data_IF_971230836889
#
_entry.id   IF_971230836889
#
_cell.length_a   1.000
_cell.length_b   1.000
_cell.length_c   1.000
_cell.angle_alpha   90.00
_cell.angle_beta   90.00
_cell.angle_gamma   90.00
#
_symmetry.space_group_name_H-M   'P 1'
#
loop_
_entity.id
_entity.type
_entity.pdbx_description
1 polymer ?
#
# COMPACT_ATOMS: atom_id res chain seq x y z
N UNK A 1 -3.75 -1.66 -13.30
CA UNK A 1 -5.11 -2.07 -14.27
C UNK A 1 -5.70 -3.25 -13.31
N UNK A 2 -5.24 -3.78 -12.56
CA UNK A 2 -5.78 -4.83 -12.10
C UNK A 2 -6.33 -4.01 -10.31
N UNK A 3 -5.49 -3.49 -9.76
CA UNK A 3 -5.75 -3.14 -7.84
C UNK A 3 -6.82 -2.24 -8.26
N UNK A 4 -7.34 -1.30 -9.38
CA UNK A 4 -8.27 -0.51 -9.74
C UNK A 4 -9.70 -1.22 -9.56
N UNK A 5 -9.81 -2.44 -10.59
CA UNK A 5 -10.96 -3.38 -11.12
C UNK A 5 -11.34 -4.11 -9.95
N UNK A 6 -10.37 -4.78 -9.10
CA UNK A 6 -10.47 -5.95 -8.22
C UNK A 6 -11.00 -6.77 -8.81
N UNK A 7 -10.84 -7.03 -10.25
CA UNK A 7 -10.98 -8.19 -11.12
C UNK A 7 -9.98 -9.45 -10.55
N UNK A 8 -10.58 -10.36 -10.37
CA UNK A 8 -9.84 -11.77 -9.68
C UNK A 8 -9.27 -11.08 -8.34
N UNK A 9 -9.32 -10.38 -7.40
CA UNK A 9 -8.55 -10.81 -6.36
C UNK A 9 -9.14 -11.34 -5.46
N UNK A 10 -8.45 -12.14 -4.31
CA UNK A 10 -8.61 -13.04 -3.18
C UNK A 10 -8.49 -12.83 -2.02
N UNK A 11 -8.20 -11.33 -1.61
CA UNK A 11 -7.69 -10.90 -0.37
C UNK A 11 -8.20 -9.34 -0.65
N UNK A 12 -8.77 -8.91 0.51
CA UNK A 12 -9.77 -7.78 0.93
C UNK A 12 -8.42 -7.08 1.86
N UNK A 13 -8.07 -5.63 1.90
CA UNK A 13 -7.07 -5.05 2.64
C UNK A 13 -8.45 -3.50 3.20
N UNK A 14 -8.04 -3.44 4.55
CA UNK A 14 -9.22 -2.30 5.08
C UNK A 14 -8.07 -1.35 5.85
N UNK A 15 -8.20 -0.15 5.43
CA UNK A 15 -7.50 0.96 6.34
C UNK A 15 -8.14 1.94 6.48
N UNK A 16 -9.01 2.68 8.15
CA UNK A 16 -9.33 3.52 8.13
C UNK A 16 -11.00 3.57 7.34
N UNK A 17 -11.22 4.60 6.64
CA UNK A 17 -12.83 4.45 5.77
C UNK A 17 -12.76 4.03 3.80
N UNK A 18 -11.60 2.91 4.06
CA UNK A 18 -11.11 2.70 3.16
C UNK A 18 -10.69 1.29 2.53
N UNK A 19 -11.19 0.63 1.63
CA UNK A 19 -11.31 -0.81 0.95
C UNK A 19 -10.57 -0.48 -0.36
N UNK A 20 -9.40 -1.94 -0.36
CA UNK A 20 -9.12 -2.34 -1.54
C UNK A 20 -9.24 -4.17 -2.00
N UNK A 21 -9.52 -3.94 -2.82
CA UNK A 21 -9.39 -5.77 -3.28
C UNK A 21 -8.07 -5.89 -4.02
N UNK A 22 -7.17 -6.73 -3.61
CA UNK A 22 -6.18 -6.97 -3.45
C UNK A 22 -5.95 -8.84 -4.37
N UNK A 23 -4.31 -8.55 -4.24
CA UNK A 23 -4.50 -9.87 -5.26
C UNK A 23 -3.39 -10.76 -4.28
N UNK A 24 -3.05 -11.92 -3.37
CA UNK A 24 -2.17 -12.86 -2.99
C UNK A 24 -0.67 -12.61 -3.61
N UNK A 25 -1.09 -13.21 -4.67
CA UNK A 25 0.17 -13.70 -5.49
C UNK A 25 0.81 -12.21 -5.93
N UNK A 26 0.71 -11.20 -6.19
CA UNK A 26 1.05 -9.45 -6.34
C UNK A 26 1.98 -9.83 -4.77
N UNK A 27 0.81 -9.12 -3.91
CA UNK A 27 1.25 -9.09 -1.82
C UNK A 27 2.48 -9.77 -1.51
N UNK A 28 2.10 -11.11 -1.55
CA UNK A 28 2.75 -12.13 -0.41
C UNK A 28 4.32 -12.20 -1.03
N UNK A 29 4.66 -12.17 -2.36
CA UNK A 29 6.31 -12.36 -2.94
C UNK A 29 6.73 -11.44 -2.79
N UNK A 30 6.23 -10.03 -2.54
CA UNK A 30 6.99 -8.66 -2.54
C UNK A 30 6.86 -8.29 -0.86
N UNK A 31 6.41 -9.01 0.29
CA UNK A 31 6.14 -8.70 1.41
C UNK A 31 5.93 -9.98 2.26
N UNK A 32 7.28 -10.04 3.39
CA UNK A 32 7.35 -11.49 3.74
C UNK A 32 6.04 -11.00 4.93
N UNK A 33 5.59 -9.97 5.37
CA UNK A 33 4.60 -9.76 6.33
C UNK A 33 3.42 -10.21 5.42
N UNK A 34 2.73 -9.92 4.29
CA UNK A 34 1.67 -10.08 3.88
C UNK A 34 1.43 -11.63 3.40
N UNK A 35 2.80 -12.07 3.04
CA UNK A 35 2.94 -13.26 2.93
C UNK A 35 2.50 -14.11 4.35
N UNK A 36 2.85 -14.01 5.64
CA UNK A 36 2.62 -14.72 6.54
C UNK A 36 1.50 -14.60 7.39
N UNK A 37 0.84 -13.10 6.99
CA UNK A 37 -0.70 -13.23 7.08
C UNK A 37 -1.50 -13.67 5.98
N UNK A 38 -1.13 -13.90 5.08
CA UNK A 38 -1.52 -15.04 4.16
C UNK A 38 -1.73 -16.14 3.85
N UNK A 39 -1.09 -16.63 4.60
CA UNK A 39 -1.34 -17.93 4.79
C UNK A 39 -1.37 -19.25 6.32
N UNK A 40 -2.63 -18.34 6.28
CA UNK A 40 -3.37 -18.97 6.93
C UNK A 40 -3.21 -19.42 8.65
N UNK A 41 -1.70 -18.60 9.00
CA UNK A 41 -1.44 -18.71 10.27
C UNK A 41 -2.55 -17.87 11.12
N UNK A 42 -3.06 -17.06 10.83
CA UNK A 42 -3.96 -15.66 11.19
C UNK A 42 -5.22 -15.75 11.14
N UNK A 43 -6.25 -15.42 12.05
CA UNK A 43 -7.94 -15.44 11.57
C UNK A 43 -7.96 -14.83 9.76
N UNK A 44 -7.06 -14.00 9.30
CA UNK A 44 -7.41 -12.56 8.65
C UNK A 44 -7.43 -13.61 7.28
N UNK A 45 -6.49 -15.27 6.93
CA UNK A 45 -6.69 -16.15 6.06
C UNK A 45 -8.37 -16.64 5.95
N UNK A 46 -8.33 -17.12 6.92
CA UNK A 46 -9.90 -17.27 6.68
C UNK A 46 -11.37 -16.17 6.24
N UNK A 47 -10.99 -15.49 6.91
CA UNK A 47 -11.89 -14.01 6.23
C UNK A 47 -11.34 -13.54 5.37
N UNK A 48 -10.30 -13.83 4.66
CA UNK A 48 -9.62 -12.97 3.19
C UNK A 48 -10.06 -11.70 3.56
N UNK A 49 -9.60 -11.01 4.65
CA UNK A 49 -9.90 -9.60 4.84
C UNK A 49 -8.44 -9.27 5.86
N UNK A 50 -7.36 -8.07 5.95
CA UNK A 50 -6.84 -7.74 6.62
C UNK A 50 -7.01 -6.58 7.11
N UNK A 51 -7.09 -6.05 8.35
CA UNK A 51 -7.50 -4.98 8.71
C UNK A 51 -5.97 -3.92 9.35
N UNK A 52 -5.62 -2.82 8.69
CA UNK A 52 -4.61 -2.22 8.74
C UNK A 52 -4.94 -0.99 9.70
N UNK A 53 -5.02 -1.20 11.72
CA UNK A 53 -5.36 -0.70 12.01
C UNK A 53 -4.41 0.76 12.70
N UNK A 54 -3.28 0.54 12.52
CA UNK A 54 -2.52 1.30 12.97
C UNK A 54 -1.43 2.43 11.71
N UNK A 55 -2.15 2.15 10.48
CA UNK A 55 -1.73 3.00 9.28
C UNK A 55 -2.37 3.91 8.93
N UNK A 56 -1.96 5.24 8.08
CA UNK A 56 -2.52 5.66 7.48
C UNK A 56 -3.23 5.25 6.07
N UNK A 57 -4.41 5.50 5.60
CA UNK A 57 -5.05 4.91 4.42
C UNK A 57 -4.23 5.34 3.01
N UNK A 58 -3.80 6.98 3.26
CA UNK A 58 -2.97 7.46 2.10
C UNK A 58 -1.74 6.37 1.76
N UNK A 59 -0.84 6.13 2.75
CA UNK A 59 0.12 5.54 3.04
C UNK A 59 -0.14 3.87 2.15
N UNK A 60 -1.13 3.37 3.18
CA UNK A 60 -1.19 2.28 2.68
C UNK A 60 -2.30 2.13 0.98
N UNK A 61 -2.48 2.81 0.15
CA UNK A 61 -2.66 3.56 -0.83
C UNK A 61 -1.54 3.29 -1.84
N UNK A 62 -0.48 4.50 -1.48
CA UNK A 62 0.80 4.37 -1.98
C UNK A 62 1.82 2.72 -1.53
N UNK A 63 1.31 2.06 -0.72
CA UNK A 63 2.19 1.34 -0.26
C UNK A 63 1.76 -0.32 -1.54
N UNK A 64 0.35 -0.05 -1.53
CA UNK A 64 -0.39 -0.69 -2.91
C UNK A 64 -0.43 -0.68 -3.86
N UNK A 65 -0.30 0.67 -4.33
CA UNK A 65 0.42 1.34 -5.40
C UNK A 65 1.83 0.69 -6.00
N UNK A 66 2.51 1.02 -4.95
CA UNK A 66 3.90 0.22 -5.00
C UNK A 66 4.12 -1.12 -5.63
N UNK A 67 3.36 -1.91 -4.61
CA UNK A 67 3.38 -3.27 -4.92
C UNK A 67 3.05 -3.89 -6.70
N UNK A 68 1.92 -2.98 -7.60
CA UNK A 68 1.47 -3.10 -8.92
C UNK A 68 2.86 -2.71 -9.56
N UNK A 69 2.65 -1.37 -9.69
CA UNK A 69 3.76 -0.75 -10.39
C UNK A 69 5.23 -0.38 -9.96
N UNK A 70 5.93 -0.55 -8.88
CA UNK A 70 6.99 -0.59 -8.44
C UNK A 70 7.15 0.85 -8.16
N UNK A 71 5.82 1.46 -8.20
CA UNK A 71 5.80 3.19 -8.03
C UNK A 71 4.67 3.72 -7.71
N UNK A 72 4.64 4.91 -6.78
CA UNK A 72 3.54 5.20 -6.31
C UNK A 72 3.74 6.59 -6.27
N UNK A 73 3.99 7.19 -7.27
CA UNK A 73 3.93 8.80 -7.85
C UNK A 73 2.44 8.93 -8.86
N UNK A 74 1.65 9.22 -7.95
CA UNK A 74 -0.09 9.53 -8.33
C UNK A 74 -0.47 9.61 -9.74
N UNK A 75 -0.52 8.34 -9.92
CA UNK A 75 -1.77 7.95 -11.38
C UNK A 75 -3.57 8.34 -10.79
N UNK A 76 -3.54 8.89 -9.94
CA UNK A 76 -5.13 8.68 -8.56
C UNK A 76 -5.56 9.98 -8.89
N UNK A 77 -5.09 10.82 -8.37
CA UNK A 77 -5.33 12.33 -7.84
C UNK A 77 -5.67 12.95 -9.12
N UNK A 78 -6.53 13.06 -9.75
CA UNK A 78 -7.47 14.01 -10.88
C UNK A 78 -7.17 15.27 -9.54
N UNK A 79 -7.68 15.22 -8.24
CA UNK A 79 -7.72 16.06 -7.23
C UNK A 79 -5.92 16.92 -6.92
N UNK A 80 -5.00 16.10 -7.16
CA UNK A 80 -3.48 16.71 -7.08
C UNK A 80 -3.18 17.58 -7.96
N UNK A 81 -3.99 17.25 -9.56
CA UNK A 81 -3.74 17.79 -11.19
C UNK A 81 -4.63 19.43 -10.90
N UNK A 82 -5.53 19.02 -9.95
CA UNK A 82 -6.19 20.13 -9.77
C UNK A 82 -6.21 20.82 -8.09
N UNK A 83 -5.75 20.52 -7.54
CA UNK A 83 -5.21 20.86 -6.16
C UNK A 83 -3.36 21.58 -6.31
N UNK A 84 -3.34 22.39 -6.50
CA UNK A 84 -1.83 23.10 -6.36
C UNK A 84 -1.16 22.93 -5.18
N UNK A 85 -1.80 22.20 -4.15
CA UNK A 85 -1.22 22.05 -2.82
C UNK A 85 0.03 20.88 -2.82
N UNK A 86 1.33 21.11 -3.33
CA UNK A 86 2.40 20.08 -3.14
C UNK A 86 1.75 19.31 -1.75
N UNK A 87 1.91 18.08 -2.30
CA UNK A 87 2.08 16.82 -1.09
C UNK A 87 2.98 17.43 0.28
N UNK A 88 2.83 16.85 0.91
CA UNK A 88 3.25 16.99 2.94
C UNK A 88 4.34 16.58 2.74
N UNK A 89 5.21 17.16 3.33
CA UNK A 89 6.37 16.23 3.45
C UNK A 89 6.60 14.68 4.07
N UNK A 90 5.25 14.88 4.98
CA UNK A 90 4.93 14.08 6.17
C UNK A 90 4.94 12.57 5.24
N UNK A 91 4.31 12.83 4.12
CA UNK A 91 3.42 11.59 3.18
C UNK A 91 4.56 10.85 3.29
N UNK A 92 5.99 11.27 2.18
CA UNK A 92 6.98 10.07 2.16
C UNK A 92 7.50 9.48 3.60
N UNK A 93 7.23 10.21 4.58
CA UNK A 93 7.53 9.60 6.04
C UNK A 93 6.57 8.42 6.41
N UNK A 94 5.56 8.98 6.04
CA UNK A 94 4.13 7.79 6.51
C UNK A 94 4.02 6.72 5.27
N UNK A 95 4.34 6.81 4.12
CA UNK A 95 5.16 5.43 3.20
C UNK A 95 6.73 4.61 3.61
N UNK A 96 7.56 5.12 3.88
CA UNK A 96 8.55 4.79 4.80
C UNK A 96 8.28 4.22 5.27
N UNK A 97 7.53 4.37 6.61
CA UNK A 97 6.56 3.88 8.02
C UNK A 97 6.51 2.39 7.57
N UNK A 98 5.05 2.66 6.65
CA UNK A 98 4.50 1.15 6.06
C UNK A 98 5.52 0.62 5.25
N UNK A 99 5.96 0.45 4.75
CA UNK A 99 7.13 0.18 3.63
C UNK A 99 7.74 -0.97 5.09
N UNK A 100 8.46 0.06 6.07
CA UNK A 100 9.19 -1.10 7.44
C UNK A 100 8.06 -1.96 8.19
N UNK A 101 7.09 -1.22 8.21
CA UNK A 101 6.63 -2.16 9.15
C UNK A 101 5.95 -3.28 8.91
N UNK A 102 5.31 -3.15 6.97
CA UNK A 102 5.37 -4.51 6.38
C UNK A 102 5.96 -4.87 5.79
N UNK A 103 7.65 -4.83 5.98
CA UNK A 103 8.44 -5.45 5.47
C UNK A 103 9.12 -5.81 3.74
N UNK A 104 8.41 -4.56 2.90
CA UNK A 104 8.60 -3.90 1.62
C UNK A 104 10.20 -3.25 1.30
N UNK A 105 11.54 -3.56 1.87
CA UNK A 105 12.59 -2.74 1.47
C UNK A 105 12.50 -1.88 0.07
N UNK A 106 12.05 -2.25 -0.70
CA UNK A 106 12.12 -1.58 -2.02
C UNK A 106 11.34 0.01 -1.97
N UNK A 107 9.88 0.00 -1.00
CA UNK A 107 9.25 1.00 -0.77
C UNK A 107 10.00 2.11 -0.23
N UNK A 108 10.94 1.50 1.52
CA UNK A 108 11.43 2.25 1.70
C UNK A 108 12.19 2.90 1.14
N UNK A 109 13.24 2.38 0.35
CA UNK A 109 14.20 3.05 -0.55
C UNK A 109 13.73 3.80 -1.43
N UNK A 110 12.58 3.96 -2.01
CA UNK A 110 11.28 5.19 -2.85
C UNK A 110 11.44 6.17 -2.06
N UNK A 111 10.58 5.79 -0.70
CA UNK A 111 9.98 6.68 -0.20
C UNK A 111 11.43 7.67 0.54
N UNK A 112 12.29 7.09 1.07
CA UNK A 112 14.00 7.80 1.11
C UNK A 112 14.16 8.95 0.13
N UNK A 113 14.61 8.34 -0.86
CA UNK A 113 14.76 9.06 -2.11
C UNK A 113 13.48 10.28 -2.62
N UNK A 114 12.57 10.00 -2.57
CA UNK A 114 11.45 10.96 -2.39
C UNK A 114 11.70 12.32 -1.70
N UNK A 115 11.31 11.78 -0.43
CA UNK A 115 11.83 12.55 0.61
C UNK A 115 13.15 13.42 0.98
N UNK A 116 13.95 12.89 0.17
CA UNK A 116 15.46 13.50 0.11
C UNK A 116 15.43 14.49 -1.03
N UNK A 117 14.95 13.95 -2.09
CA UNK A 117 14.26 15.32 -3.48
C UNK A 117 13.31 16.63 -3.66
N UNK A 118 12.66 16.60 -2.33
CA UNK A 118 12.03 17.32 -2.07
C UNK A 118 12.99 19.05 -1.77
#
# INVERSE_FOLDING_TARGET
RILRSGAYADLEVRCEDREWLVHKNVLCPQSDWFNAAGDGRFRETEERVIVLHDDKSDAVEAMLSYLYTQDYSDESSLLQKINLAARPATFDVHVFAVGEKHLIPGLMNLAAKRFRAR
#
